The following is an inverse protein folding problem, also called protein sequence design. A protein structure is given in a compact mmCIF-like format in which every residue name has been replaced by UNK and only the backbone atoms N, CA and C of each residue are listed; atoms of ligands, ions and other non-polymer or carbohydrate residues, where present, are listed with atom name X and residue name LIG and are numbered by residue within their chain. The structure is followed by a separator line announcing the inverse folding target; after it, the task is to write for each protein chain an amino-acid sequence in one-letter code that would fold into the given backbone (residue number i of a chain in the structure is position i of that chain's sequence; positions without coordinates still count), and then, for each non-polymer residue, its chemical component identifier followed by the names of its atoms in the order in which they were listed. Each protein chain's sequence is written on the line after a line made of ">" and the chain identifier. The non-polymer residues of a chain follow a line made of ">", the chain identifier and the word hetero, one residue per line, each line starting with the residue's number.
data_IF_020537228408
#
_entry.id   IF_020537228408
#
_cell.length_a   1.000
_cell.length_b   1.000
_cell.length_c   1.000
_cell.angle_alpha   90.00
_cell.angle_beta   90.00
_cell.angle_gamma   90.00
#
_symmetry.space_group_name_H-M   'P 1'
#
loop_
_entity.id
_entity.type
_entity.pdbx_description
1 polymer ?
#
# COMPACT_ATOMS: atom_id res chain seq x y z
N UNK A 1 11.44 -7.30 22.84
CA UNK A 1 10.97 -5.90 22.70
C UNK A 1 10.51 -6.21 20.91
N UNK A 2 9.34 -6.06 21.33
CA UNK A 2 8.48 -6.57 19.52
C UNK A 2 9.05 -5.42 18.60
N UNK A 3 9.60 -5.78 17.31
CA UNK A 3 10.09 -4.70 16.39
C UNK A 3 8.51 -4.32 15.77
N UNK A 4 8.48 -2.58 15.15
CA UNK A 4 8.01 -2.10 14.35
C UNK A 4 8.74 -1.92 12.91
N UNK A 5 7.60 -2.60 11.83
CA UNK A 5 8.06 -2.63 10.98
C UNK A 5 7.07 -2.26 9.68
N UNK A 6 7.81 -1.23 8.92
CA UNK A 6 6.83 -0.58 7.65
C UNK A 6 7.38 -0.92 6.41
N UNK A 7 6.15 -1.17 5.50
CA UNK A 7 6.10 -1.90 4.55
C UNK A 7 5.36 -0.76 3.52
N UNK A 8 5.90 -0.49 2.53
CA UNK A 8 5.19 0.84 1.89
C UNK A 8 5.96 1.05 0.69
N UNK A 9 4.70 1.36 -0.55
CA UNK A 9 5.78 2.12 -1.60
C UNK A 9 5.66 3.16 -1.78
N UNK A 10 6.66 3.48 -2.12
CA UNK A 10 6.86 5.66 -2.39
C UNK A 10 7.45 5.56 -3.16
N UNK A 11 6.88 6.68 -4.29
CA UNK A 11 7.89 7.62 -5.24
C UNK A 11 9.46 8.18 -4.77
N UNK A 12 9.85 8.39 -5.65
CA UNK A 12 10.85 8.98 -5.78
C UNK A 12 10.78 10.94 -4.58
N UNK A 13 9.72 11.03 -5.01
CA UNK A 13 9.34 12.66 -4.60
C UNK A 13 8.79 12.50 -3.30
N UNK A 14 8.64 11.32 -2.90
CA UNK A 14 8.09 10.83 -1.19
C UNK A 14 6.40 10.85 -1.27
N UNK A 15 5.95 10.61 -2.19
CA UNK A 15 4.27 10.18 -2.37
C UNK A 15 4.25 8.84 -2.31
N UNK A 16 3.38 8.71 -1.67
CA UNK A 16 2.62 7.14 -1.25
C UNK A 16 1.10 6.95 -1.31
N UNK A 17 0.55 8.20 -2.19
CA UNK A 17 -1.13 8.34 -2.13
C UNK A 17 -1.52 7.26 -3.36
N UNK A 18 -2.73 6.73 -3.45
CA UNK A 18 -3.19 6.30 -4.15
C UNK A 18 -2.63 5.52 -5.58
N UNK A 19 -1.67 4.14 -4.36
CA UNK A 19 -1.08 3.62 -5.40
C UNK A 19 -1.74 2.15 -6.49
N UNK A 20 -3.12 1.72 -5.86
CA UNK A 20 -3.09 0.57 -6.21
C UNK A 20 -4.91 0.90 -7.22
N UNK A 21 -5.03 1.98 -7.38
CA UNK A 21 -5.99 2.07 -8.74
C UNK A 21 -6.43 3.84 -8.79
N UNK A 22 -6.59 3.98 -10.07
CA UNK A 22 -6.69 5.24 -10.70
C UNK A 22 -7.75 6.42 -9.92
N UNK A 23 -8.67 5.83 -9.04
CA UNK A 23 -9.56 6.20 -8.03
C UNK A 23 -9.41 5.98 -6.86
N UNK A 24 -8.21 5.22 -6.27
CA UNK A 24 -7.79 4.70 -4.53
C UNK A 24 -8.14 5.79 -3.79
N UNK A 25 -7.56 6.97 -4.14
CA UNK A 25 -7.66 8.41 -3.19
C UNK A 25 -6.66 9.79 -3.88
N UNK A 26 -8.12 10.11 -4.44
CA UNK A 26 -7.76 11.77 -5.32
C UNK A 26 -7.50 13.01 -4.51
N UNK A 27 -7.46 13.10 -3.14
CA UNK A 27 -7.65 13.91 -2.49
C UNK A 27 -6.67 15.03 -2.75
N UNK A 28 -6.85 15.94 -2.51
CA UNK A 28 -5.60 17.60 -2.71
C UNK A 28 -5.56 17.47 -4.48
N UNK A 29 -6.62 16.85 -5.68
CA UNK A 29 -6.21 16.75 -6.46
C UNK A 29 -5.17 15.95 -7.57
N UNK A 30 -4.74 15.01 -6.54
CA UNK A 30 -3.71 14.23 -7.17
C UNK A 30 -4.30 13.16 -8.30
N UNK A 31 -2.99 13.26 -9.18
CA UNK A 31 -3.93 12.98 -10.63
C UNK A 31 -3.51 11.80 -11.28
N UNK A 32 -2.51 10.99 -10.48
CA UNK A 32 -1.56 9.97 -10.78
C UNK A 32 -1.74 8.57 -9.78
N UNK A 33 -3.08 8.28 -9.97
CA UNK A 33 -3.78 7.20 -9.06
C UNK A 33 -3.42 5.71 -9.73
N UNK A 34 -2.95 4.85 -9.37
CA UNK A 34 -2.50 3.86 -9.90
C UNK A 34 -1.01 3.48 -10.56
N UNK A 35 -0.36 4.61 -10.03
CA UNK A 35 0.98 4.90 -10.46
C UNK A 35 2.08 3.27 -10.23
N UNK A 36 1.52 2.53 -9.03
CA UNK A 36 2.73 1.67 -8.81
C UNK A 36 2.30 0.36 -9.98
N UNK A 37 1.22 0.23 -10.56
CA UNK A 37 0.94 -0.94 -11.98
C UNK A 37 2.19 -0.96 -12.99
N UNK A 38 2.71 0.03 -13.45
CA UNK A 38 3.63 -0.33 -14.25
C UNK A 38 4.61 -0.56 -14.13
N UNK A 39 5.27 -0.68 -12.25
CA UNK A 39 6.02 -1.43 -12.08
C UNK A 39 6.37 -2.10 -10.79
N UNK A 40 4.95 -2.87 -11.02
CA UNK A 40 4.65 -3.88 -10.44
C UNK A 40 5.40 -5.42 -11.25
N UNK A 41 6.01 -6.45 -10.41
CA UNK A 41 6.94 -7.27 -10.90
C UNK A 41 7.02 -8.53 -9.90
N UNK A 42 7.27 -9.67 -10.44
CA UNK A 42 6.72 -10.89 -9.36
C UNK A 42 7.92 -11.21 -8.43
N UNK A 43 9.06 -10.22 -8.64
CA UNK A 43 9.52 -10.39 -7.22
C UNK A 43 9.37 -9.37 -6.66
N UNK A 44 9.12 -8.12 -6.56
CA UNK A 44 7.95 -7.20 -5.64
C UNK A 44 6.86 -7.84 -5.36
N UNK A 45 6.12 -8.77 -5.66
CA UNK A 45 5.07 -9.93 -5.58
C UNK A 45 5.74 -10.65 -4.44
N UNK A 46 6.57 -11.20 -5.15
CA UNK A 46 7.06 -12.27 -3.27
C UNK A 46 7.66 -11.91 -2.15
N UNK A 47 8.05 -10.52 -2.07
CA UNK A 47 8.54 -9.81 -1.12
C UNK A 47 7.36 -9.45 -0.22
N UNK A 48 6.28 -8.73 -0.95
CA UNK A 48 4.90 -8.11 -0.41
C UNK A 48 4.59 -9.80 0.56
N UNK A 49 4.44 -10.68 -0.12
CA UNK A 49 3.63 -12.03 0.40
C UNK A 49 4.77 -12.66 1.65
N UNK A 50 5.75 -12.66 1.44
CA UNK A 50 6.38 -12.94 2.49
C UNK A 50 6.40 -11.86 3.68
N UNK A 51 6.61 -10.93 3.65
CA UNK A 51 6.61 -10.16 4.71
C UNK A 51 4.78 -10.43 5.55
N UNK A 52 3.74 -10.42 4.75
CA UNK A 52 2.37 -10.41 4.95
C UNK A 52 1.90 -11.79 5.26
N UNK A 53 2.20 -12.65 5.24
CA UNK A 53 2.55 -14.10 5.37
C UNK A 53 2.68 -14.41 6.70
N UNK A 54 3.15 -13.63 7.61
CA UNK A 54 3.56 -13.84 8.82
C UNK A 54 2.77 -13.37 9.95
N UNK A 55 2.94 -14.26 11.04
CA UNK A 55 1.81 -13.48 12.25
C UNK A 55 2.33 -12.09 12.48
N UNK A 56 1.25 -10.90 12.48
CA UNK A 56 1.55 -9.63 12.94
C UNK A 56 0.30 -8.92 12.99
N UNK A 57 0.39 -8.06 13.84
CA UNK A 57 -0.58 -6.61 14.29
C UNK A 57 -0.13 -6.14 13.36
N UNK A 58 -2.16 -5.16 13.00
CA UNK A 58 -1.75 -4.79 11.98
C UNK A 58 -2.00 -2.95 12.50
N UNK A 59 -1.46 -2.00 12.31
CA UNK A 59 -1.34 -0.36 12.26
C UNK A 59 -1.24 -0.06 11.20
N UNK A 60 -2.81 0.66 10.68
CA UNK A 60 -3.22 1.80 9.59
C UNK A 60 -3.98 2.71 10.13
N UNK A 61 -3.72 3.80 9.09
CA UNK A 61 -4.44 4.85 9.11
C UNK A 61 -5.91 4.71 8.97
N UNK A 62 -6.57 5.36 9.15
CA UNK A 62 -8.51 5.37 8.71
C UNK A 62 -8.60 5.76 7.10
N UNK A 63 -8.00 5.74 6.51
CA UNK A 63 -8.31 6.15 4.88
C UNK A 63 -7.73 5.09 4.30
N UNK A 64 -6.36 4.43 4.86
CA UNK A 64 -5.74 2.98 4.82
C UNK A 64 -6.91 2.00 4.76
N UNK A 65 -7.72 1.83 6.07
CA UNK A 65 -8.67 1.23 6.61
C UNK A 65 -9.90 1.22 5.33
N UNK A 66 -10.42 2.14 5.58
CA UNK A 66 -11.75 2.60 4.94
C UNK A 66 -11.07 1.98 3.26
N UNK A 67 -9.97 2.07 2.74
CA UNK A 67 -9.92 1.25 1.48
C UNK A 67 -9.55 -0.22 1.40
N UNK A 68 -8.99 -0.39 2.47
CA UNK A 68 -8.80 -2.07 2.17
C UNK A 68 -9.76 -2.93 2.93
N UNK A 69 -10.70 -2.31 3.67
CA UNK A 69 -11.65 -3.36 4.50
C UNK A 69 -12.71 -3.69 3.88
N UNK A 70 -12.98 -3.16 2.26
CA UNK A 70 -13.59 -4.05 1.78
C UNK A 70 -13.00 -5.33 1.13
N UNK A 71 -12.20 -5.57 1.33
CA UNK A 71 -11.15 -6.60 0.68
C UNK A 71 -11.10 -8.09 1.30
N UNK A 72 -11.76 -7.12 2.54
CA UNK A 72 -11.28 -8.67 4.08
C UNK A 72 -12.42 -9.60 4.43
N UNK A 73 -12.05 -11.12 4.38
CA UNK A 73 -13.34 -11.72 4.85
C UNK A 73 -14.28 -11.22 5.95
#
# INVERSE_FOLDING_TARGET
>A
MRRVIVISHITLDGVLQSMGGPGEDTSGGFAYGGWVIPYSDDVLGTIIRTEMNMPFDLLIGRKTFDIWAPYWP
#
